data_IF_507512253501
#
_entry.id   IF_507512253501
#
_cell.length_a   1.000
_cell.length_b   1.000
_cell.length_c   1.000
_cell.angle_alpha   90.00
_cell.angle_beta   90.00
_cell.angle_gamma   90.00
#
_symmetry.space_group_name_H-M   'P 1'
#
loop_
_entity.id
_entity.type
_entity.pdbx_description
1 polymer ?
#
# COMPACT_ATOMS: atom_id res chain seq x y z
N UNK A 1 -11.34 -12.76 34.11
CA UNK A 1 -11.30 -11.15 33.84
C UNK A 1 -11.71 -10.76 32.70
N UNK A 2 -12.79 -9.67 33.18
CA UNK A 2 -13.09 -8.82 31.87
C UNK A 2 -12.16 -7.77 31.80
N UNK A 3 -11.72 -7.54 30.05
CA UNK A 3 -10.70 -6.56 30.19
C UNK A 3 -11.40 -5.83 28.91
N UNK A 4 -11.74 -4.53 29.16
CA UNK A 4 -12.54 -3.39 28.89
C UNK A 4 -11.64 -2.93 27.79
N UNK A 5 -12.07 -2.64 26.60
CA UNK A 5 -11.44 -1.61 25.75
C UNK A 5 -12.08 -0.78 25.19
N UNK A 6 -11.63 0.59 24.92
CA UNK A 6 -12.13 1.75 24.13
C UNK A 6 -12.95 1.36 22.50
N UNK A 7 -12.12 0.59 22.20
CA UNK A 7 -12.03 -0.06 20.69
C UNK A 7 -11.77 -1.05 20.15
N UNK A 8 -13.20 -1.50 19.62
CA UNK A 8 -12.70 -3.00 19.13
C UNK A 8 -12.37 -2.54 17.54
N UNK A 9 -11.77 -3.12 16.93
CA UNK A 9 -10.99 -3.11 15.59
C UNK A 9 -11.13 -4.75 15.19
N UNK A 10 -12.26 -4.93 13.75
CA UNK A 10 -12.53 -6.21 13.28
C UNK A 10 -11.85 -6.02 11.91
N UNK A 11 -10.50 -6.85 11.80
CA UNK A 11 -9.68 -7.26 10.42
C UNK A 11 -8.73 -6.52 10.82
N UNK A 12 -7.23 -7.53 10.75
CA UNK A 12 -6.20 -6.89 10.96
C UNK A 12 -5.42 -6.69 9.46
N UNK A 13 -6.26 -6.40 8.50
CA UNK A 13 -5.48 -5.53 7.45
C UNK A 13 -4.58 -4.66 7.29
N UNK A 14 -4.11 -4.34 6.08
CA UNK A 14 -3.39 -2.76 6.22
C UNK A 14 -4.53 -1.54 7.02
N UNK A 15 -5.74 -1.31 6.46
CA UNK A 15 -6.99 -0.48 7.51
C UNK A 15 -7.22 -0.70 8.88
N UNK A 16 -7.20 -1.84 8.95
CA UNK A 16 -6.90 -1.86 10.79
C UNK A 16 -6.43 -2.03 11.77
N UNK A 17 -4.94 -2.75 11.24
CA UNK A 17 -3.80 -2.62 11.53
C UNK A 17 -3.25 -1.04 11.84
N UNK A 18 -3.52 -0.15 10.77
CA UNK A 18 -3.50 1.19 10.70
C UNK A 18 -4.23 2.06 11.67
N UNK A 19 -5.74 1.30 11.82
CA UNK A 19 -6.65 2.32 12.68
C UNK A 19 -6.21 2.06 14.15
N UNK A 20 -5.92 0.88 14.03
CA UNK A 20 -5.30 0.57 15.64
C UNK A 20 -3.92 0.78 16.26
N UNK A 21 -3.25 1.05 15.26
CA UNK A 21 -2.07 1.86 15.62
C UNK A 21 -2.27 3.47 15.88
N UNK A 22 -2.91 4.04 15.12
CA UNK A 22 -3.41 5.47 15.42
C UNK A 22 -4.30 5.63 16.93
N UNK A 23 -5.69 4.90 16.97
CA UNK A 23 -6.41 4.79 17.81
C UNK A 23 -5.53 4.53 19.27
N UNK A 24 -4.18 3.53 19.49
CA UNK A 24 -3.29 4.00 20.18
C UNK A 24 -2.37 4.81 20.43
N UNK A 25 -2.16 5.65 19.57
CA UNK A 25 -1.60 6.67 19.55
C UNK A 25 -2.54 8.13 20.32
N UNK A 26 -3.58 8.25 19.95
CA UNK A 26 -4.71 8.94 20.77
C UNK A 26 -5.12 8.64 22.14
N UNK A 27 -3.87 7.49 22.79
CA UNK A 27 -4.53 7.52 24.13
C UNK A 27 -5.57 6.37 24.78
N UNK A 28 -6.11 5.71 23.18
CA UNK A 28 -7.40 4.72 23.41
C UNK A 28 -6.59 3.49 23.69
N UNK A 29 -7.55 2.74 24.54
CA UNK A 29 -7.24 0.90 24.36
C UNK A 29 -8.15 0.67 23.19
N UNK A 30 -7.03 -0.49 22.88
CA UNK A 30 -7.60 -0.81 21.24
C UNK A 30 -7.61 -2.52 21.44
N UNK A 31 -8.66 -3.34 21.43
CA UNK A 31 -8.59 -4.63 20.86
C UNK A 31 -8.92 -4.92 19.56
N UNK A 32 -7.85 -5.60 18.40
CA UNK A 32 -7.87 -5.99 17.14
C UNK A 32 -8.17 -7.26 17.09
N UNK A 33 -9.42 -7.75 16.52
CA UNK A 33 -10.00 -9.26 15.95
C UNK A 33 -9.93 -9.43 14.96
N UNK A 34 -9.40 -10.50 14.57
CA UNK A 34 -8.89 -11.27 13.45
C UNK A 34 -9.24 -12.46 13.23
N UNK A 35 -10.19 -13.18 12.16
CA UNK A 35 -10.64 -14.34 12.15
C UNK A 35 -9.56 -15.29 11.72
N UNK A 36 -8.29 -14.74 10.53
CA UNK A 36 -7.56 -15.44 9.87
C UNK A 36 -6.57 -15.22 11.17
N UNK A 37 -5.06 -15.49 10.09
CA UNK A 37 -3.72 -15.60 10.79
C UNK A 37 -2.91 -14.96 9.45
N UNK A 38 -1.96 -14.00 10.21
CA UNK A 38 -0.61 -13.76 9.66
C UNK A 38 0.14 -14.80 9.02
N UNK A 39 0.73 -14.89 8.41
CA UNK A 39 1.14 -14.15 6.82
C UNK A 39 -0.28 -14.16 6.39
N UNK A 40 -0.97 -14.13 5.20
CA UNK A 40 -2.18 -14.04 4.34
C UNK A 40 -2.35 -13.54 2.76
N UNK A 41 -2.54 -14.37 1.98
CA UNK A 41 -3.00 -13.24 0.26
C UNK A 41 -3.96 -12.51 0.61
N UNK A 42 -3.81 -11.08 0.14
CA UNK A 42 -5.05 -10.15 0.25
C UNK A 42 -4.39 -9.70 -0.86
N UNK A 43 -5.78 -9.31 -1.94
CA UNK A 43 -5.36 -8.45 -3.27
C UNK A 43 -5.45 -7.13 -2.44
N UNK A 44 -4.79 -5.83 -3.42
CA UNK A 44 -5.31 -4.78 -3.73
C UNK A 44 -3.67 -3.97 -3.37
N UNK A 45 -3.19 -4.21 -4.62
CA UNK A 45 -1.12 -4.23 -4.37
C UNK A 45 -0.94 -2.75 -4.85
N UNK A 46 -1.75 -2.42 -6.10
CA UNK A 46 -1.47 -1.48 -6.63
C UNK A 46 -1.39 -0.03 -6.09
N UNK A 47 -0.76 0.71 -5.51
CA UNK A 47 -0.48 1.96 -4.66
C UNK A 47 -0.84 3.11 -5.62
N UNK A 48 -0.75 4.48 -5.64
CA UNK A 48 -1.25 5.32 -6.11
C UNK A 48 -0.39 6.44 -5.37
N UNK A 49 0.43 7.67 -6.22
CA UNK A 49 0.71 9.06 -5.32
C UNK A 49 0.10 9.18 -4.14
N UNK A 50 -1.31 9.66 -4.37
CA UNK A 50 -2.15 10.36 -3.47
C UNK A 50 -2.27 8.69 -2.39
N UNK A 51 -1.96 7.72 -2.60
CA UNK A 51 -2.04 7.03 -1.10
C UNK A 51 -0.95 6.88 -0.65
N UNK A 52 0.23 7.01 -0.91
CA UNK A 52 1.83 7.49 -0.56
C UNK A 52 1.42 8.31 0.04
N UNK A 53 0.92 9.82 -0.52
CA UNK A 53 1.39 10.84 0.31
C UNK A 53 0.33 10.50 1.56
N UNK A 54 -0.95 10.74 1.29
CA UNK A 54 -1.70 9.58 2.45
C UNK A 54 -1.19 9.02 3.56
N UNK A 55 -0.69 8.33 3.47
CA UNK A 55 0.11 7.12 4.31
C UNK A 55 0.98 8.34 5.17
N UNK A 56 1.24 8.33 4.14
CA UNK A 56 2.83 9.74 5.07
C UNK A 56 1.71 10.77 5.50
N UNK A 57 0.99 11.10 5.40
CA UNK A 57 0.46 12.40 6.43
C UNK A 57 0.39 11.82 7.55
N UNK A 58 -0.65 10.69 7.37
CA UNK A 58 -1.40 10.07 8.50
C UNK A 58 0.06 9.57 9.18
N UNK A 59 1.18 8.98 8.78
CA UNK A 59 2.05 8.57 9.44
C UNK A 59 3.14 9.63 10.24
N UNK A 60 2.86 11.20 9.42
CA UNK A 60 3.77 12.39 10.35
C UNK A 60 2.43 12.88 11.66
N UNK A 61 1.70 12.70 11.26
CA UNK A 61 0.26 13.37 12.34
C UNK A 61 -0.10 12.41 13.15
N UNK A 62 -0.11 11.07 13.04
CA UNK A 62 0.00 10.36 14.17
C UNK A 62 1.01 9.52 14.60
N UNK A 63 2.30 10.31 14.48
CA UNK A 63 3.44 10.12 15.20
C UNK A 63 3.98 8.44 14.92
N UNK A 64 4.05 7.47 13.43
CA UNK A 64 4.03 6.03 13.06
C UNK A 64 5.32 6.26 12.54
N UNK A 65 6.20 6.42 12.74
CA UNK A 65 7.69 6.89 12.33
C UNK A 65 8.37 5.34 11.28
N UNK A 66 7.65 4.56 11.59
CA UNK A 66 8.20 3.46 11.47
C UNK A 66 7.39 3.41 9.91
N UNK A 67 6.38 3.40 9.62
CA UNK A 67 5.40 4.01 8.19
C UNK A 67 5.73 5.03 7.47
N UNK A 68 6.95 5.84 7.60
CA UNK A 68 7.45 6.63 6.86
C UNK A 68 8.25 5.88 5.51
N UNK A 69 9.06 4.95 6.10
CA UNK A 69 9.84 4.22 4.57
C UNK A 69 8.79 3.55 3.77
N UNK A 70 7.93 3.16 4.33
CA UNK A 70 7.14 2.57 3.32
C UNK A 70 6.34 3.18 2.46
N UNK A 71 6.44 4.73 2.35
CA UNK A 71 5.04 5.69 1.73
C UNK A 71 5.94 5.97 0.15
N UNK A 72 7.11 5.37 0.14
CA UNK A 72 7.75 5.25 -1.05
C UNK A 72 8.98 4.12 -1.22
N UNK A 73 8.84 3.58 -2.84
CA UNK A 73 9.40 2.61 -2.90
C UNK A 73 11.17 2.69 -2.73
N UNK A 74 11.81 3.85 -2.75
CA UNK A 74 13.16 3.73 -2.58
C UNK A 74 13.59 3.76 -0.90
N UNK A 75 12.78 4.43 -0.35
CA UNK A 75 12.58 4.19 1.36
C UNK A 75 12.72 2.98 2.04
N UNK A 76 11.35 2.20 1.54
CA UNK A 76 11.28 1.18 1.30
C UNK A 76 12.27 0.21 1.62
N UNK A 77 12.92 0.10 0.19
CA UNK A 77 13.92 -0.59 0.11
C UNK A 77 15.82 -0.60 0.77
N UNK A 78 15.57 0.89 0.98
CA UNK A 78 16.78 1.24 2.21
C UNK A 78 16.86 0.34 3.18
N UNK A 79 15.60 1.03 3.49
CA UNK A 79 15.34 0.38 5.10
C UNK A 79 14.42 -0.91 5.90
N UNK A 80 14.07 -1.09 4.75
CA UNK A 80 13.10 -2.58 4.75
C UNK A 80 12.91 -3.46 3.64
N UNK A 81 14.30 -4.06 3.37
CA UNK A 81 14.64 -4.80 1.65
C UNK A 81 13.92 -6.10 2.26
N UNK A 82 13.62 -6.62 3.35
CA UNK A 82 13.17 -7.83 3.67
C UNK A 82 11.79 -8.30 3.68
N UNK A 83 10.99 -6.70 3.31
CA UNK A 83 9.73 -6.93 3.52
C UNK A 83 9.32 -6.62 1.81
N UNK A 84 8.52 -7.21 1.23
CA UNK A 84 7.63 -7.68 -0.40
C UNK A 84 7.77 -7.02 -0.93
N UNK A 85 8.09 -5.86 -1.50
CA UNK A 85 7.07 -4.89 -2.73
C UNK A 85 7.80 -4.74 -4.17
N UNK A 86 6.90 -3.99 -5.23
CA UNK A 86 7.15 -4.07 -6.66
C UNK A 86 7.72 -2.62 -6.98
N UNK A 87 8.80 -2.07 -7.59
CA UNK A 87 8.42 -0.72 -8.03
C UNK A 87 7.46 -0.81 -9.06
N UNK A 88 6.64 0.93 -8.75
CA UNK A 88 5.44 1.23 -9.52
C UNK A 88 5.91 2.56 -10.00
N UNK A 89 5.99 2.84 -11.62
CA UNK A 89 6.38 4.46 -12.21
C UNK A 89 5.12 4.77 -12.98
N UNK A 90 3.76 4.30 -12.09
CA UNK A 90 2.50 4.50 -13.43
C UNK A 90 1.86 3.72 -13.49
N UNK A 91 0.68 3.97 -14.64
CA UNK A 91 0.10 3.23 -15.25
C UNK A 91 0.18 3.03 -16.77
N UNK A 92 0.30 1.60 -16.88
CA UNK A 92 0.39 1.96 -18.55
C UNK A 92 -0.53 1.13 -18.88
N UNK A 93 -1.49 1.51 -20.06
CA UNK A 93 -2.47 0.99 -20.43
C UNK A 93 -2.43 0.55 -21.87
N UNK A 94 -2.74 -0.46 -22.77
CA UNK A 94 -2.72 -0.79 -23.60
C UNK A 94 -4.42 -1.65 -24.23
N UNK A 95 -4.64 -0.54 -25.64
CA UNK A 95 -5.99 -1.13 -26.26
C UNK A 95 -5.61 -2.59 -26.85
N UNK A 96 -6.81 -3.21 -26.09
CA UNK A 96 -7.18 -4.81 -27.35
C UNK A 96 -8.48 -4.66 -27.95
N UNK A 97 -7.83 -5.41 -29.50
CA UNK A 97 -9.55 -5.39 -29.82
C UNK A 97 -10.02 -6.98 -29.89
N UNK A 98 -11.64 -7.21 -29.49
CA UNK A 98 -11.43 -8.54 -29.57
C UNK A 98 -11.44 -9.32 -30.34
N UNK A 99 -11.02 -10.65 -30.00
CA UNK A 99 -11.10 -11.67 -31.62
C UNK A 99 -9.92 -11.58 -32.12
N UNK A 100 -8.90 -10.24 -32.06
CA UNK A 100 -7.49 -9.82 -33.09
C UNK A 100 -6.95 -10.02 -31.81
N UNK A 101 -5.41 -10.59 -32.37
CA UNK A 101 -4.05 -11.03 -31.92
C UNK A 101 -3.37 -9.20 -31.55
N UNK A 102 -2.69 -9.55 -30.43
CA UNK A 102 -1.83 -8.09 -30.47
C UNK A 102 -1.08 -8.01 -31.59
N UNK A 103 -1.18 -6.64 -32.02
CA UNK A 103 -0.07 -5.94 -32.29
C UNK A 103 -0.12 -4.58 -32.06
N UNK A 104 1.08 -4.19 -31.68
CA UNK A 104 1.38 -3.07 -31.26
C UNK A 104 1.31 -1.90 -32.57
N UNK A 105 0.48 -1.08 -32.70
CA UNK A 105 0.37 0.37 -33.53
C UNK A 105 1.75 1.16 -33.69
N UNK A 106 2.25 1.01 -34.77
CA UNK A 106 3.54 1.91 -34.76
C UNK A 106 3.79 3.44 -34.63
N UNK A 107 2.68 3.76 -34.28
CA UNK A 107 2.12 4.86 -33.64
C UNK A 107 1.71 5.29 -32.64
N UNK A 108 1.49 4.35 -31.46
CA UNK A 108 1.37 4.03 -30.63
C UNK A 108 -0.26 4.84 -29.87
N UNK A 109 -1.00 4.38 -30.38
CA UNK A 109 -2.46 5.26 -30.37
C UNK A 109 -3.44 4.36 -29.97
N UNK A 110 -2.62 3.32 -30.24
CA UNK A 110 -3.23 2.22 -28.89
C UNK A 110 -3.24 2.18 -27.61
N UNK A 111 -1.67 2.92 -27.13
CA UNK A 111 -1.37 3.35 -25.78
C UNK A 111 -1.66 4.58 -25.00
N UNK A 112 -1.72 4.44 -23.57
CA UNK A 112 -1.60 5.23 -22.66
C UNK A 112 -1.07 5.06 -21.56
N UNK A 113 0.46 5.49 -21.18
CA UNK A 113 1.49 5.90 -20.48
C UNK A 113 0.97 6.78 -19.52
N UNK A 114 1.16 6.34 -18.08
CA UNK A 114 0.18 7.80 -16.96
C UNK A 114 2.10 7.68 -16.25
N UNK A 115 2.66 8.47 -16.31
CA UNK A 115 3.88 8.43 -15.16
C UNK A 115 3.39 9.35 -14.22
N UNK A 116 3.51 8.36 -13.04
CA UNK A 116 3.52 8.99 -11.60
C UNK A 116 4.52 9.48 -10.63
N UNK A 117 5.20 9.03 -10.98
CA UNK A 117 7.04 9.76 -10.81
C UNK A 117 7.74 9.98 -11.30
N UNK A 118 8.85 10.68 -11.41
CA UNK A 118 10.07 11.13 -11.92
C UNK A 118 10.99 10.20 -11.62
N UNK A 119 11.25 9.81 -10.29
CA UNK A 119 12.55 8.80 -10.23
C UNK A 119 12.56 7.91 -9.22
N UNK A 120 13.14 6.38 -9.51
CA UNK A 120 12.78 5.61 -8.27
C UNK A 120 12.53 5.42 -7.53
N UNK A 121 13.71 6.60 -6.29
CA UNK A 121 13.39 6.80 -4.95
C UNK A 121 11.95 7.47 -4.45
N UNK A 122 11.23 7.91 -5.32
CA UNK A 122 10.11 8.75 -4.85
C UNK A 122 8.82 7.74 -5.63
N UNK A 123 9.08 6.72 -5.70
CA UNK A 123 8.01 5.67 -6.99
C UNK A 123 7.02 5.34 -5.72
N UNK A 124 5.89 4.92 -6.91
CA UNK A 124 5.06 4.03 -6.31
C UNK A 124 5.52 2.98 -6.02
N UNK A 125 4.34 1.79 -5.02
CA UNK A 125 4.69 0.73 -5.01
C UNK A 125 3.94 -0.08 -4.78
N UNK A 126 3.85 -1.38 -5.68
CA UNK A 126 2.82 -2.77 -5.88
C UNK A 126 3.51 -3.07 -4.16
N UNK A 127 2.40 -3.67 -3.11
CA UNK A 127 2.74 -3.88 -2.07
C UNK A 127 2.36 -5.51 -2.06
N UNK A 128 3.37 -6.20 -2.08
CA UNK A 128 3.54 -7.59 -1.31
C UNK A 128 2.70 -7.82 -0.16
N UNK A 129 0.94 -7.98 -0.13
CA UNK A 129 0.46 -7.83 1.37
C UNK A 129 0.60 -8.77 1.99
N UNK A 130 0.84 -10.11 2.09
CA UNK A 130 1.54 -10.84 2.98
C UNK A 130 2.29 -9.90 4.29
N UNK A 131 3.34 -9.45 3.49
CA UNK A 131 4.78 -9.10 4.31
C UNK A 131 3.94 -7.56 4.83
N UNK A 132 3.20 -6.78 4.34
CA UNK A 132 3.58 -5.49 4.44
C UNK A 132 1.73 -5.57 5.63
N UNK A 133 0.71 -5.86 5.61
CA UNK A 133 -0.49 -5.84 6.39
C UNK A 133 -0.15 -6.59 7.72
#
# INVERSE_FOLDING_TARGET
MNVDFDIAVVGSGFGGSLMAMIARRLGRSVILLERGRHPRFVIGESSTPLANLLLEELARRYELPRLLPLTKWGTWQKVYPHLGCGLKRGFTFYHHQFGQPFAADPKRRDQLLVAASPRDEIADTHWYRPDFD
#
